data_IF_998393339425
#
_entry.id   IF_998393339425
#
_cell.length_a   1.000
_cell.length_b   1.000
_cell.length_c   1.000
_cell.angle_alpha   90.00
_cell.angle_beta   90.00
_cell.angle_gamma   90.00
#
_symmetry.space_group_name_H-M   'P 1'
#
loop_
_entity.id
_entity.type
_entity.pdbx_description
1 polymer ?
#
# COMPACT_ATOMS: atom_id res chain seq x y z
N UNK A 1 45.89 1.13 -4.67
CA UNK A 1 44.65 0.68 -4.68
C UNK A 1 44.47 0.17 -2.85
N UNK A 2 43.15 1.06 -2.83
CA UNK A 2 42.49 1.25 -1.52
C UNK A 2 41.50 0.00 -0.99
N UNK A 3 41.69 -0.12 -0.16
CA UNK A 3 41.13 -1.08 0.57
C UNK A 3 40.13 -0.44 1.87
N UNK A 4 39.25 0.16 1.36
CA UNK A 4 38.01 0.74 2.65
C UNK A 4 37.24 1.07 1.59
N UNK A 5 36.72 0.71 0.72
CA UNK A 5 35.29 0.66 0.05
C UNK A 5 34.30 -0.51 0.38
N UNK A 6 34.31 -0.77 1.61
CA UNK A 6 33.28 -2.34 1.61
C UNK A 6 32.13 -1.90 2.79
N UNK A 7 32.66 -0.36 2.95
CA UNK A 7 31.30 0.01 3.64
C UNK A 7 30.65 1.26 3.40
N UNK A 8 29.81 1.34 1.64
CA UNK A 8 28.90 2.05 1.57
C UNK A 8 27.27 1.42 2.41
N UNK A 9 26.70 2.33 3.42
CA UNK A 9 25.81 1.91 3.77
C UNK A 9 24.71 2.43 2.38
N UNK A 10 23.85 1.49 2.04
CA UNK A 10 22.98 1.25 1.41
C UNK A 10 21.60 1.91 2.30
N UNK A 11 21.99 3.51 1.90
CA UNK A 11 20.41 4.56 2.11
C UNK A 11 18.93 4.27 1.70
N UNK A 12 18.81 2.99 2.38
CA UNK A 12 17.19 2.56 2.59
C UNK A 12 16.15 3.98 2.94
N UNK A 13 16.69 5.44 2.77
CA UNK A 13 15.71 6.36 2.67
C UNK A 13 14.60 6.59 1.71
N UNK A 14 14.64 6.27 0.64
CA UNK A 14 14.09 5.47 -0.37
C UNK A 14 13.20 5.02 -0.91
N UNK A 15 12.69 3.79 -0.34
CA UNK A 15 12.00 2.55 -0.72
C UNK A 15 10.35 3.09 -1.03
N UNK A 16 9.81 3.68 0.33
CA UNK A 16 8.64 3.74 0.02
C UNK A 16 8.11 4.72 -0.38
N UNK A 17 8.21 5.89 -0.89
CA UNK A 17 8.45 6.70 -2.09
C UNK A 17 8.82 6.69 -3.65
N UNK A 18 9.61 5.67 -3.53
CA UNK A 18 9.86 5.23 -4.79
C UNK A 18 8.75 4.21 -4.96
N UNK A 19 8.50 3.16 -3.91
CA UNK A 19 7.14 2.59 -4.21
C UNK A 19 6.08 3.09 -4.98
N UNK A 20 5.69 4.21 -3.83
CA UNK A 20 4.19 4.63 -4.22
C UNK A 20 4.29 5.66 -5.48
N UNK A 21 5.88 6.19 -6.00
CA UNK A 21 5.77 6.88 -6.95
C UNK A 21 5.69 5.88 -8.55
N UNK A 22 6.75 4.72 -8.20
CA UNK A 22 6.22 3.82 -9.05
C UNK A 22 5.33 3.50 -9.37
N UNK A 23 4.33 2.98 -8.47
CA UNK A 23 2.66 2.53 -8.44
C UNK A 23 1.86 4.05 -8.96
N UNK A 24 2.09 4.92 -8.50
CA UNK A 24 1.59 6.10 -9.19
C UNK A 24 1.64 6.35 -11.17
N UNK A 25 2.93 5.87 -11.36
CA UNK A 25 3.43 5.97 -12.70
C UNK A 25 2.88 4.94 -13.38
N UNK A 26 3.14 3.44 -12.86
CA UNK A 26 2.58 2.41 -13.79
C UNK A 26 1.38 0.93 -13.20
N UNK A 27 1.22 1.35 -11.90
CA UNK A 27 0.52 0.62 -11.56
C UNK A 27 -0.93 0.81 -12.38
N UNK A 28 -1.90 -0.44 -12.53
CA UNK A 28 -3.08 -0.37 -12.72
C UNK A 28 -4.56 -0.41 -11.55
N UNK A 29 -5.29 -0.08 -11.88
CA UNK A 29 -6.68 0.48 -11.55
C UNK A 29 -7.60 -1.03 -11.48
N UNK A 30 -8.05 -1.36 -9.83
CA UNK A 30 -8.83 -2.46 -9.56
C UNK A 30 -9.83 -1.96 -8.50
N UNK A 31 -11.37 -2.14 -8.60
CA UNK A 31 -11.70 -2.31 -7.18
C UNK A 31 -11.64 -3.64 -6.14
N UNK A 32 -11.64 -2.95 -4.96
CA UNK A 32 -11.74 -3.90 -4.16
C UNK A 32 -12.30 -3.46 -2.92
N UNK A 33 -12.59 -4.47 -1.71
CA UNK A 33 -13.13 -3.93 -0.75
C UNK A 33 -12.61 -4.19 0.48
N UNK A 34 -12.95 -3.63 1.71
CA UNK A 34 -12.30 -3.58 2.81
C UNK A 34 -13.13 -4.40 3.87
N UNK A 35 -12.76 -4.95 3.95
CA UNK A 35 -13.01 -6.26 5.13
C UNK A 35 -12.50 -6.37 6.15
N UNK A 36 -12.23 -5.31 6.78
CA UNK A 36 -11.36 -5.02 8.30
C UNK A 36 -10.64 -3.95 8.58
N UNK A 37 -10.62 -3.14 9.89
CA UNK A 37 -9.81 -1.93 9.86
C UNK A 37 -9.97 -2.31 11.50
N UNK A 38 -8.02 -2.00 11.93
CA UNK A 38 -7.32 -1.52 13.39
C UNK A 38 -6.67 -0.44 13.60
N UNK A 39 -6.87 0.06 14.94
CA UNK A 39 -6.30 0.62 15.38
C UNK A 39 -4.81 0.66 15.93
N UNK A 40 -4.02 0.90 15.44
CA UNK A 40 -2.78 0.83 16.10
C UNK A 40 -2.23 1.14 17.36
N UNK A 41 -1.30 1.09 18.23
CA UNK A 41 -1.08 1.51 19.90
C UNK A 41 -0.57 3.39 19.54
N UNK A 42 -0.34 3.23 18.42
CA UNK A 42 -0.10 4.96 18.07
C UNK A 42 -0.91 5.86 17.60
N UNK A 43 -2.51 5.08 17.60
CA UNK A 43 -3.71 5.76 17.00
C UNK A 43 -3.58 6.08 15.36
N UNK A 44 -2.91 5.15 14.41
CA UNK A 44 -2.80 4.85 13.37
C UNK A 44 -3.97 3.98 12.78
N UNK A 45 -4.83 4.35 11.90
CA UNK A 45 -5.80 3.27 11.34
C UNK A 45 -4.86 2.55 9.95
N UNK A 46 -5.14 1.27 10.13
CA UNK A 46 -4.58 -0.17 9.79
C UNK A 46 -6.08 -0.48 8.26
N UNK A 47 -6.07 -0.41 7.72
CA UNK A 47 -7.37 -1.06 6.55
C UNK A 47 -6.47 -2.16 6.30
N UNK A 48 -7.40 -3.58 5.81
CA UNK A 48 -7.54 -4.69 5.43
C UNK A 48 -8.34 -4.78 4.56
N UNK A 49 -7.73 -4.97 3.05
CA UNK A 49 -8.60 -5.09 1.72
C UNK A 49 -8.42 -6.10 1.19
N UNK A 50 -9.57 -6.40 0.37
CA UNK A 50 -9.26 -7.60 -0.85
C UNK A 50 -9.66 -7.23 -2.66
N UNK A 51 -8.82 -7.74 -3.13
CA UNK A 51 -9.02 -7.27 -4.37
C UNK A 51 -8.69 -8.25 -5.42
N UNK A 52 -9.49 -8.57 -6.39
CA UNK A 52 -9.45 -9.60 -7.80
C UNK A 52 -8.78 -9.37 -8.64
N UNK A 53 -7.37 -9.77 -9.25
CA UNK A 53 -6.70 -9.84 -10.32
C UNK A 53 -6.86 -11.41 -10.95
N UNK A 54 -7.31 -11.00 -12.39
CA UNK A 54 -7.60 -12.48 -13.15
C UNK A 54 -7.87 -13.57 -12.54
N UNK A 55 -9.38 -13.67 -11.31
CA UNK A 55 -9.87 -14.48 -10.98
C UNK A 55 -8.89 -14.94 -9.57
N UNK A 56 -7.74 -14.82 -9.40
CA UNK A 56 -7.21 -14.82 -7.74
C UNK A 56 -7.24 -13.29 -6.84
N UNK A 57 -7.66 -13.87 -5.68
CA UNK A 57 -7.94 -12.78 -4.98
C UNK A 57 -6.70 -12.60 -4.31
N UNK A 58 -6.26 -11.35 -4.02
CA UNK A 58 -5.10 -10.52 -3.14
C UNK A 58 -5.76 -9.81 -2.24
N UNK A 59 -4.91 -9.83 -0.70
CA UNK A 59 -5.18 -9.26 0.43
C UNK A 59 -4.37 -8.67 0.95
N UNK A 60 -4.31 -7.42 1.18
CA UNK A 60 -3.07 -6.31 1.76
C UNK A 60 -3.82 -5.68 2.73
N UNK A 61 -2.75 -5.04 3.10
CA UNK A 61 -3.32 -4.02 4.14
C UNK A 61 -2.17 -2.92 4.46
N UNK A 62 -2.62 -0.97 4.63
CA UNK A 62 -2.57 -0.18 4.46
C UNK A 62 -2.70 0.49 5.83
N UNK A 63 -1.60 1.53 6.35
CA UNK A 63 -2.41 2.38 6.96
C UNK A 63 -2.63 3.79 6.48
N UNK A 64 -3.71 4.39 6.82
CA UNK A 64 -4.47 5.53 6.44
C UNK A 64 -3.92 6.42 6.26
N UNK A 65 -3.92 7.32 4.97
CA UNK A 65 -3.07 8.88 5.17
C UNK A 65 -3.90 9.79 6.33
N UNK A 66 -3.64 10.80 6.74
CA UNK A 66 -4.29 11.83 7.70
C UNK A 66 -5.42 12.29 6.85
N UNK A 67 -5.19 12.70 5.39
CA UNK A 67 -6.42 12.82 4.59
C UNK A 67 -7.41 11.63 4.83
N UNK A 68 -7.16 10.54 4.24
CA UNK A 68 -8.16 9.11 4.19
C UNK A 68 -8.70 9.18 5.92
N UNK A 69 -8.12 9.55 7.08
CA UNK A 69 -8.55 9.56 8.05
C UNK A 69 -10.07 10.53 8.39
N UNK A 70 -9.89 11.75 7.45
CA UNK A 70 -11.10 12.28 7.50
C UNK A 70 -12.38 11.78 6.95
N UNK A 71 -12.53 10.87 6.15
CA UNK A 71 -13.09 9.99 6.22
C UNK A 71 -13.57 8.86 6.50
N UNK A 72 -13.33 8.04 7.69
CA UNK A 72 -13.32 6.71 8.32
C UNK A 72 -14.77 6.17 7.50
N UNK A 73 -16.14 6.60 7.05
CA UNK A 73 -16.63 5.51 6.75
C UNK A 73 -16.49 5.00 4.88
N UNK A 74 -15.80 5.71 4.76
CA UNK A 74 -15.28 5.20 3.49
C UNK A 74 -14.06 4.62 2.92
N UNK A 75 -13.83 4.06 4.66
CA UNK A 75 -12.94 2.80 5.02
C UNK A 75 -13.21 2.29 5.09
N UNK A 76 -14.53 1.96 6.11
CA UNK A 76 -15.31 1.19 6.84
C UNK A 76 -15.44 -0.25 6.34
N UNK A 77 -15.38 -1.17 6.99
CA UNK A 77 -15.49 -2.82 6.39
C UNK A 77 -16.84 -2.99 5.49
N UNK A 78 -16.81 -3.56 4.35
CA UNK A 78 -17.45 -3.77 3.51
C UNK A 78 -17.51 -2.67 2.74
N UNK A 79 -16.80 -1.06 2.31
CA UNK A 79 -16.85 -0.22 1.78
C UNK A 79 -15.85 -0.63 0.40
N UNK A 80 -16.67 -0.32 -0.95
CA UNK A 80 -15.80 -0.30 -1.77
C UNK A 80 -14.75 0.82 -2.07
N UNK A 81 -13.53 0.08 -2.74
CA UNK A 81 -12.14 1.38 -2.84
C UNK A 81 -11.81 0.73 -4.09
N UNK A 82 -10.76 2.14 -4.46
CA UNK A 82 -9.88 1.91 -5.41
C UNK A 82 -8.79 1.22 -4.93
N UNK A 83 -8.67 0.39 -5.63
CA UNK A 83 -6.82 -0.10 -5.25
C UNK A 83 -5.67 0.30 -6.31
N UNK A 84 -4.79 0.43 -6.41
CA UNK A 84 -3.76 0.58 -7.27
C UNK A 84 -2.66 -0.79 -7.18
N UNK A 85 -2.51 -1.63 -7.93
CA UNK A 85 -1.79 -2.78 -7.85
C UNK A 85 -0.38 -2.69 -9.13
N UNK A 86 0.84 -3.07 -8.67
CA UNK A 86 1.57 -3.32 -9.83
C UNK A 86 1.22 -4.80 -10.36
N UNK A 87 1.38 -4.65 -12.33
CA UNK A 87 0.30 -5.67 -12.79
C UNK A 87 1.87 -6.96 -12.88
N UNK A 88 2.78 -6.76 -12.95
CA UNK A 88 3.91 -7.79 -12.62
C UNK A 88 4.32 -8.15 -11.26
N UNK A 89 3.84 -7.45 -9.71
CA UNK A 89 3.56 -8.00 -8.80
C UNK A 89 2.54 -7.77 -7.95
N UNK A 90 1.25 -8.23 -8.85
CA UNK A 90 -0.09 -7.97 -8.36
C UNK A 90 -0.40 -7.56 -6.40
N UNK A 91 0.23 -8.25 -5.57
CA UNK A 91 0.73 -8.52 -4.44
C UNK A 91 0.75 -6.84 -3.89
N UNK A 92 1.79 -5.95 -4.73
CA UNK A 92 2.63 -4.27 -4.28
C UNK A 92 1.25 -4.06 -4.84
N UNK A 93 0.87 -2.76 -3.46
CA UNK A 93 -0.38 -2.63 -4.36
C UNK A 93 -0.74 -1.20 -2.79
N UNK A 94 -1.90 -0.05 -2.70
CA UNK A 94 -2.25 0.72 -2.57
C UNK A 94 -3.77 0.93 -3.00
N UNK A 95 -3.72 1.95 -1.56
CA UNK A 95 -5.54 2.41 -1.40
C UNK A 95 -5.32 4.18 -2.42
N UNK A 96 -6.41 4.20 -3.03
CA UNK A 96 -6.64 5.46 -3.64
C UNK A 96 -7.39 6.79 -3.04
#
# INVERSE_FOLDING_TARGET
MGLFSIFKPNKKENSESARLEFLRQNGRITDGTIIDSETNEAGEEIVFFIYSVHGVDFESSEILSRQQRENPLAYAPGAKVGIRFDPKNHGNSILM
#
